data_IF_479967675135
#
_entry.id   IF_479967675135
#
_cell.length_a   1.000
_cell.length_b   1.000
_cell.length_c   1.000
_cell.angle_alpha   90.00
_cell.angle_beta   90.00
_cell.angle_gamma   90.00
#
_symmetry.space_group_name_H-M   'P 1'
#
loop_
_entity.id
_entity.type
_entity.pdbx_description
1 polymer ?
#
# COMPACT_ATOMS: atom_id res chain seq x y z
N UNK A 1 -16.80 -9.65 -19.99
CA UNK A 1 -17.10 -8.31 -19.71
C UNK A 1 -16.21 -7.83 -18.62
N UNK A 2 -15.86 -8.55 -17.64
CA UNK A 2 -14.70 -8.42 -16.39
C UNK A 2 -13.43 -7.40 -16.84
N UNK A 3 -13.06 -7.59 -17.89
CA UNK A 3 -11.81 -7.19 -18.63
C UNK A 3 -12.24 -5.74 -19.50
N UNK A 4 -13.13 -5.62 -19.68
CA UNK A 4 -13.33 -4.24 -20.28
C UNK A 4 -13.75 -3.44 -19.03
N UNK A 5 -14.61 -3.68 -17.64
CA UNK A 5 -15.16 -2.98 -16.40
C UNK A 5 -13.52 -2.97 -16.04
N UNK A 6 -12.51 -3.43 -16.20
CA UNK A 6 -11.26 -3.45 -15.51
C UNK A 6 -10.46 -2.44 -16.23
N UNK A 7 -10.32 -2.61 -17.89
CA UNK A 7 -9.87 -1.63 -18.55
C UNK A 7 -10.34 -0.16 -18.49
N UNK A 8 -11.70 0.18 -18.12
CA UNK A 8 -12.47 1.12 -17.94
C UNK A 8 -12.34 2.00 -16.38
N UNK A 9 -12.55 1.31 -15.29
CA UNK A 9 -12.23 1.21 -13.96
C UNK A 9 -10.56 1.80 -13.86
N UNK A 10 -9.68 1.17 -14.64
CA UNK A 10 -8.57 1.43 -14.02
C UNK A 10 -7.88 2.75 -14.98
N UNK A 11 -8.33 2.73 -15.76
CA UNK A 11 -8.24 4.17 -17.38
C UNK A 11 -8.66 4.96 -16.58
N UNK A 12 -9.86 5.07 -15.41
CA UNK A 12 -10.50 6.34 -15.72
C UNK A 12 -9.66 6.93 -14.15
N UNK A 13 -8.79 5.82 -13.53
CA UNK A 13 -8.58 5.79 -12.11
C UNK A 13 -6.90 6.95 -12.30
N UNK A 14 -6.79 6.16 -13.42
CA UNK A 14 -5.27 6.50 -13.98
C UNK A 14 -4.90 8.21 -14.88
N UNK A 15 -6.26 8.75 -15.24
CA UNK A 15 -6.39 9.53 -16.16
C UNK A 15 -7.20 10.91 -14.59
N UNK A 16 -7.58 10.34 -13.90
CA UNK A 16 -7.86 11.12 -12.26
C UNK A 16 -6.97 10.91 -11.79
N UNK A 17 -5.85 10.17 -11.23
CA UNK A 17 -4.12 10.58 -10.75
C UNK A 17 -3.63 11.66 -11.11
N UNK A 18 -3.63 11.23 -12.37
CA UNK A 18 -3.10 12.50 -13.60
C UNK A 18 -2.90 13.50 -13.56
N UNK A 19 -4.94 14.00 -13.54
CA UNK A 19 -4.58 15.12 -12.85
C UNK A 19 -4.65 15.90 -12.38
N UNK A 20 -4.56 14.94 -11.11
CA UNK A 20 -4.46 15.23 -9.64
C UNK A 20 -3.11 15.33 -9.29
N UNK A 21 -2.10 14.71 -10.20
CA UNK A 21 -0.81 14.87 -9.97
C UNK A 21 -0.58 16.40 -10.69
N UNK A 22 -0.99 16.83 -12.29
CA UNK A 22 -0.93 17.78 -12.71
C UNK A 22 -1.09 19.09 -11.47
N UNK A 23 -2.14 18.96 -10.77
CA UNK A 23 -3.07 20.22 -9.91
C UNK A 23 -1.60 20.44 -8.86
N UNK A 24 -1.56 19.49 -8.37
CA UNK A 24 -0.33 19.43 -7.27
C UNK A 24 1.25 19.74 -7.21
N UNK A 25 1.27 19.68 -9.08
CA UNK A 25 2.64 20.48 -9.43
C UNK A 25 2.11 21.62 -9.97
N UNK A 26 1.28 21.93 -10.24
CA UNK A 26 0.98 23.54 -11.29
C UNK A 26 0.89 24.35 -9.17
N UNK A 27 -0.36 23.75 -8.58
CA UNK A 27 0.05 24.82 -7.25
C UNK A 27 1.26 25.02 -6.56
N UNK A 28 2.14 24.22 -6.88
CA UNK A 28 3.01 24.19 -5.50
C UNK A 28 4.67 24.50 -6.19
N UNK A 29 4.40 25.54 -6.91
CA UNK A 29 5.69 26.19 -7.70
C UNK A 29 6.54 26.34 -6.17
N UNK A 30 6.63 26.32 -5.17
CA UNK A 30 8.59 25.95 -4.56
C UNK A 30 8.77 25.53 -3.24
N UNK A 31 7.54 24.11 -3.12
CA UNK A 31 8.09 23.79 -1.51
C UNK A 31 8.56 21.94 -1.38
N UNK A 32 9.29 22.04 -1.19
CA UNK A 32 10.07 20.15 -1.23
C UNK A 32 8.81 19.28 -0.53
N UNK A 33 8.13 20.39 0.75
CA UNK A 33 7.38 19.33 1.50
C UNK A 33 6.24 18.49 0.73
N UNK A 34 5.78 18.76 -0.38
CA UNK A 34 5.11 18.20 -0.66
C UNK A 34 5.30 16.84 -1.96
N UNK A 35 6.39 16.89 -2.25
CA UNK A 35 7.16 15.90 -3.08
C UNK A 35 6.41 14.98 -3.25
N UNK A 36 6.53 14.09 -1.54
CA UNK A 36 6.50 12.30 -1.42
C UNK A 36 5.11 12.25 -2.12
N UNK A 37 3.79 13.80 -1.59
CA UNK A 37 2.11 12.88 -2.33
C UNK A 37 2.11 12.91 -3.70
N UNK A 38 3.02 13.85 -4.40
CA UNK A 38 3.12 14.42 -5.75
C UNK A 38 3.87 12.76 -6.58
N UNK A 39 4.74 12.14 -5.64
CA UNK A 39 5.58 10.84 -6.16
C UNK A 39 4.49 9.60 -5.72
N UNK A 40 3.71 9.81 -4.87
CA UNK A 40 2.74 8.63 -4.51
C UNK A 40 1.37 8.22 -5.69
N UNK A 41 1.19 10.06 -5.69
CA UNK A 41 0.14 10.01 -6.56
C UNK A 41 0.31 10.01 -8.27
N UNK A 42 1.69 10.08 -8.17
CA UNK A 42 2.36 9.96 -9.73
C UNK A 42 2.69 8.33 -10.47
N UNK A 43 3.16 7.52 -8.87
CA UNK A 43 3.17 6.15 -8.96
C UNK A 43 1.90 5.32 -9.16
N UNK A 44 0.53 5.75 -8.19
CA UNK A 44 -0.68 5.68 -8.64
C UNK A 44 -0.61 5.49 -9.93
N UNK A 45 -0.85 6.92 -10.82
CA UNK A 45 -1.01 7.13 -12.29
C UNK A 45 -0.07 6.11 -12.80
N UNK A 46 0.74 6.14 -12.84
CA UNK A 46 1.65 4.81 -13.73
C UNK A 46 0.56 3.50 -13.38
N UNK A 47 0.50 2.93 -12.60
CA UNK A 47 0.32 1.48 -12.18
C UNK A 47 -1.40 1.40 -12.49
N UNK A 48 -2.44 2.12 -12.38
CA UNK A 48 -3.23 2.51 -12.90
C UNK A 48 -3.61 2.19 -14.37
N UNK A 49 -2.53 2.93 -15.11
CA UNK A 49 -2.63 3.20 -17.08
C UNK A 49 -2.40 1.96 -17.01
N UNK A 50 -0.89 1.29 -16.53
CA UNK A 50 -0.26 0.03 -16.68
C UNK A 50 -1.48 -0.95 -16.50
N UNK A 51 -2.46 -1.21 -15.30
CA UNK A 51 -3.24 -2.23 -15.22
C UNK A 51 -4.43 -2.03 -16.28
N UNK A 52 -4.88 -0.78 -16.79
CA UNK A 52 -5.24 -0.54 -17.30
C UNK A 52 -5.19 -0.89 -19.11
N UNK A 53 -3.87 -0.85 -19.15
CA UNK A 53 -3.18 -1.36 -20.68
C UNK A 53 -3.22 -3.01 -20.78
N UNK A 54 -2.48 -3.62 -19.69
CA UNK A 54 -3.10 -4.90 -19.03
C UNK A 54 -4.02 -5.52 -19.55
N UNK A 55 -5.30 -4.77 -19.25
CA UNK A 55 -6.72 -5.47 -19.05
C UNK A 55 -7.56 -5.37 -20.16
N UNK A 56 -7.40 -4.01 -20.81
CA UNK A 56 -7.69 -3.89 -22.45
C UNK A 56 -6.46 -4.43 -23.80
N UNK A 57 -5.36 -4.62 -23.09
CA UNK A 57 -4.55 -4.92 -24.81
C UNK A 57 -3.54 -5.88 -24.72
N UNK A 58 -3.53 -6.86 -23.19
CA UNK A 58 -2.59 -7.42 -22.49
C UNK A 58 -1.15 -6.71 -22.29
N UNK A 59 -1.06 -5.50 -22.45
CA UNK A 59 0.57 -4.74 -22.47
C UNK A 59 0.33 -3.64 -21.58
N UNK A 60 0.87 -3.62 -20.42
CA UNK A 60 2.23 -4.49 -20.43
C UNK A 60 2.31 -5.60 -19.61
N UNK A 61 3.07 -6.41 -19.82
CA UNK A 61 3.32 -8.07 -19.39
C UNK A 61 2.47 -7.74 -17.42
N UNK A 62 1.74 -8.71 -17.17
CA UNK A 62 1.26 -8.70 -15.60
C UNK A 62 2.61 -8.59 -14.34
N UNK A 63 3.83 -8.62 -14.92
CA UNK A 63 4.75 -8.47 -14.19
C UNK A 63 5.14 -7.34 -13.37
N UNK A 64 5.10 -6.66 -14.59
CA UNK A 64 5.58 -5.12 -15.09
C UNK A 64 4.26 -4.67 -14.03
N UNK A 65 3.39 -4.61 -14.18
CA UNK A 65 1.94 -4.55 -13.16
C UNK A 65 2.24 -4.46 -11.94
N UNK A 66 2.61 -5.37 -11.59
CA UNK A 66 2.99 -6.03 -10.18
C UNK A 66 4.52 -5.09 -9.89
N UNK A 67 5.11 -4.83 -10.56
CA UNK A 67 6.39 -4.14 -9.80
C UNK A 67 6.29 -2.74 -9.57
N UNK A 68 5.06 -2.35 -10.60
CA UNK A 68 4.89 -0.74 -10.58
C UNK A 68 4.17 -0.61 -9.24
N UNK A 69 3.50 -1.50 -8.83
CA UNK A 69 2.07 -1.98 -7.45
C UNK A 69 3.39 -1.79 -6.62
N UNK A 70 4.30 -2.97 -6.39
CA UNK A 70 5.10 -2.81 -5.28
C UNK A 70 5.94 -1.27 -4.67
N UNK A 71 6.34 -0.97 -6.28
CA UNK A 71 7.04 0.82 -6.16
C UNK A 71 5.44 1.68 -5.59
N UNK A 72 4.32 1.36 -6.35
CA UNK A 72 3.39 2.33 -5.55
C UNK A 72 3.10 2.45 -4.09
N UNK A 73 2.83 0.71 -3.75
CA UNK A 73 2.44 0.75 -1.93
C UNK A 73 3.76 1.30 -1.40
N UNK A 74 5.33 1.18 -1.83
CA UNK A 74 6.51 1.89 -1.27
C UNK A 74 6.30 3.41 -1.27
N UNK A 75 5.70 3.91 -1.77
CA UNK A 75 5.36 5.86 -2.30
C UNK A 75 4.52 5.76 -1.22
N UNK A 76 3.34 5.11 -1.03
CA UNK A 76 1.81 5.73 0.05
C UNK A 76 2.59 5.39 1.57
N UNK A 77 3.61 4.78 1.51
CA UNK A 77 3.74 4.19 2.73
C UNK A 77 5.09 4.93 3.50
N UNK A 78 5.75 5.30 2.08
CA UNK A 78 6.62 6.37 2.28
C UNK A 78 6.22 7.68 2.66
N UNK A 79 5.58 8.10 1.82
CA UNK A 79 4.55 9.43 2.17
C UNK A 79 3.99 9.50 3.70
N UNK A 80 3.54 8.42 4.02
CA UNK A 80 2.52 8.10 5.40
C UNK A 80 3.67 8.19 6.19
N UNK A 81 4.70 7.14 5.90
CA UNK A 81 5.65 7.31 7.33
C UNK A 81 6.39 9.07 7.38
N UNK A 82 6.46 10.15 6.06
CA UNK A 82 7.05 11.14 6.36
C UNK A 82 6.08 11.75 7.22
N UNK A 83 4.42 12.06 6.69
CA UNK A 83 3.90 12.65 7.88
C UNK A 83 3.71 12.02 9.40
N UNK A 84 4.24 11.00 9.52
CA UNK A 84 4.44 10.42 10.81
C UNK A 84 5.77 10.89 11.69
N UNK A 85 6.43 11.84 10.61
CA UNK A 85 7.83 11.96 11.44
C UNK A 85 8.01 12.93 12.56
N UNK A 86 7.06 14.27 12.28
CA UNK A 86 7.50 15.18 13.38
C UNK A 86 6.27 14.80 14.40
N UNK A 87 6.14 13.88 14.40
CA UNK A 87 5.47 12.77 16.05
C UNK A 87 6.54 12.32 16.75
N UNK A 88 7.37 12.12 15.68
CA UNK A 88 8.88 10.86 16.67
C UNK A 88 9.86 12.29 17.21
N UNK A 89 9.91 12.95 16.79
CA UNK A 89 10.81 14.00 17.34
C UNK A 89 10.98 14.10 19.03
N UNK A 90 9.73 13.62 19.69
CA UNK A 90 9.72 13.32 21.10
C UNK A 90 10.47 12.21 21.63
N UNK A 91 10.62 11.44 20.81
CA UNK A 91 10.99 10.04 21.57
C UNK A 91 11.78 9.01 19.99
N UNK A 92 13.04 9.35 21.13
CA UNK A 92 13.97 8.79 20.42
C UNK A 92 14.14 7.14 19.85
N UNK A 93 12.55 6.24 20.45
CA UNK A 93 12.25 4.98 20.46
C UNK A 93 11.58 4.74 18.90
N UNK A 94 10.65 6.20 19.55
CA UNK A 94 9.63 6.49 18.04
C UNK A 94 9.99 6.48 16.54
N UNK A 95 11.00 7.46 17.01
CA UNK A 95 12.08 7.81 15.80
C UNK A 95 13.05 6.33 14.87
N UNK A 96 13.42 5.59 16.09
CA UNK A 96 13.74 4.34 15.44
C UNK A 96 12.96 3.57 14.61
N UNK A 97 11.80 3.52 15.83
CA UNK A 97 10.89 2.45 15.37
C UNK A 97 10.20 2.18 14.00
N UNK A 98 10.42 4.04 13.42
CA UNK A 98 10.15 4.22 12.06
C UNK A 98 10.74 3.96 10.87
N UNK A 99 12.45 4.23 11.22
CA UNK A 99 13.31 3.92 10.65
C UNK A 99 13.41 2.40 10.29
N UNK A 100 12.95 1.45 11.40
CA UNK A 100 13.04 0.31 11.30
C UNK A 100 11.86 -0.39 10.13
N UNK A 101 10.95 0.19 10.61
CA UNK A 101 9.76 0.12 9.19
C UNK A 101 10.00 0.04 7.92
N UNK A 102 10.53 1.73 7.60
CA UNK A 102 11.18 2.52 6.66
C UNK A 102 11.84 1.03 6.01
N UNK A 103 13.35 0.79 6.78
CA UNK A 103 13.91 -0.63 6.13
C UNK A 103 13.65 -1.64 6.20
N UNK A 104 12.56 -2.25 6.84
CA UNK A 104 11.66 -3.70 6.52
C UNK A 104 11.20 -3.17 5.17
N UNK A 105 10.35 -2.36 5.10
CA UNK A 105 8.96 -2.25 3.79
C UNK A 105 10.24 -1.81 2.25
N UNK A 106 11.48 -1.38 2.89
CA UNK A 106 12.35 -1.29 1.44
C UNK A 106 13.04 -2.47 1.05
N UNK A 107 13.62 -3.49 2.42
CA UNK A 107 13.73 -4.79 2.15
C UNK A 107 12.82 -5.47 1.41
N UNK A 108 11.78 -5.69 2.04
CA UNK A 108 10.34 -6.64 1.25
C UNK A 108 10.12 -6.26 0.26
N UNK A 109 10.06 -4.78 -0.19
CA UNK A 109 9.70 -4.29 -1.82
C UNK A 109 11.19 -4.77 -2.85
N UNK A 110 12.31 -4.86 -2.31
CA UNK A 110 13.82 -5.18 -3.30
C UNK A 110 13.35 -6.69 -3.65
N UNK A 111 13.14 -7.46 -2.63
CA UNK A 111 12.94 -8.96 -2.26
C UNK A 111 11.92 -9.45 -3.53
N UNK A 112 10.37 -8.57 -3.05
CA UNK A 112 9.72 -8.61 -4.21
C UNK A 112 9.89 -8.71 -5.60
N UNK A 113 10.68 -7.62 -5.83
CA UNK A 113 10.73 -7.07 -7.06
C UNK A 113 12.40 -7.98 -8.04
N UNK A 114 13.48 -8.90 -6.86
CA UNK A 114 14.50 -9.43 -7.45
C UNK A 114 13.31 -10.68 -8.06
N UNK A 115 12.02 -10.65 -7.10
CA UNK A 115 11.69 -11.96 -7.33
C UNK A 115 10.70 -12.25 -8.60
N UNK A 116 10.21 -10.55 -9.20
CA UNK A 116 9.68 -10.56 -10.94
C UNK A 116 10.91 -10.77 -11.32
N UNK A 117 12.00 -10.51 -11.22
CA UNK A 117 12.86 -10.58 -12.35
C UNK A 117 13.75 -11.98 -12.57
N UNK A 118 13.38 -12.83 -13.45
CA UNK A 118 13.75 -14.26 -14.13
C UNK A 118 15.38 -13.88 -13.85
N UNK A 119 15.95 -13.81 -12.74
CA UNK A 119 17.67 -13.80 -12.79
C UNK A 119 17.86 -15.56 -13.19
N UNK A 120 18.67 -15.86 -13.63
CA UNK A 120 18.51 -17.76 -14.26
C UNK A 120 19.36 -18.77 -12.94
N UNK A 121 19.85 -17.31 -12.46
CA UNK A 121 21.16 -18.54 -11.15
C UNK A 121 20.16 -18.26 -9.70
N UNK A 122 19.05 -17.19 -9.86
CA UNK A 122 18.12 -16.89 -8.91
C UNK A 122 17.00 -18.05 -8.34
N UNK A 123 16.14 -18.24 -9.81
CA UNK A 123 14.90 -18.76 -9.49
C UNK A 123 15.08 -20.35 -9.50
N UNK A 124 16.43 -20.77 -9.64
CA UNK A 124 16.74 -22.88 -9.26
C UNK A 124 16.50 -22.61 -7.92
N UNK A 125 17.15 -21.32 -7.19
CA UNK A 125 17.25 -21.36 -5.73
C UNK A 125 16.15 -21.33 -5.06
N UNK A 126 14.97 -20.27 -5.42
CA UNK A 126 13.51 -20.11 -4.91
C UNK A 126 13.00 -20.51 -5.68
N UNK A 127 12.52 -20.86 -6.57
CA UNK A 127 11.52 -21.47 -7.03
C UNK A 127 10.87 -22.94 -6.62
N UNK A 128 9.58 -23.68 -6.92
CA UNK A 128 8.82 -23.12 -8.05
C UNK A 128 7.52 -21.96 -7.96
N UNK A 129 7.31 -21.80 -9.32
CA UNK A 129 6.34 -20.65 -9.43
C UNK A 129 5.28 -20.38 -8.86
N UNK A 130 4.36 -21.42 -7.86
CA UNK A 130 3.71 -21.08 -6.76
C UNK A 130 4.25 -20.31 -5.25
N UNK A 131 5.50 -20.92 -4.74
CA UNK A 131 6.04 -19.98 -3.62
C UNK A 131 6.00 -18.64 -3.94
N UNK A 132 6.68 -18.31 -5.22
CA UNK A 132 6.74 -16.88 -5.31
C UNK A 132 5.30 -16.00 -5.49
N UNK A 133 4.61 -16.60 -6.43
CA UNK A 133 3.08 -15.99 -6.47
C UNK A 133 2.66 -15.94 -4.91
N UNK A 134 2.61 -16.83 -4.26
CA UNK A 134 2.22 -16.55 -2.70
C UNK A 134 3.18 -15.78 -1.90
N UNK A 135 4.65 -15.98 -2.19
CA UNK A 135 5.02 -14.96 -1.35
C UNK A 135 4.92 -13.13 -1.78
N UNK A 136 4.58 -12.89 -3.05
CA UNK A 136 4.02 -11.70 -3.79
C UNK A 136 3.07 -11.22 -2.95
N UNK A 137 1.93 -12.53 -3.03
CA UNK A 137 0.56 -11.88 -2.53
C UNK A 137 0.86 -11.95 -1.08
N UNK A 138 1.29 -12.33 -0.34
CA UNK A 138 1.60 -12.10 1.20
C UNK A 138 2.38 -10.76 1.01
N UNK A 139 3.32 -10.57 0.57
CA UNK A 139 3.87 -9.04 0.69
C UNK A 139 2.93 -7.88 0.50
N UNK A 140 2.20 -8.06 0.09
CA UNK A 140 0.91 -6.94 -1.26
C UNK A 140 0.29 -7.11 0.26
N UNK A 141 -0.63 -7.85 0.74
CA UNK A 141 -1.23 -8.10 2.10
C UNK A 141 -0.17 -7.20 3.27
N UNK A 142 0.53 -7.81 3.63
CA UNK A 142 1.86 -7.03 4.36
C UNK A 142 1.50 -5.56 4.08
N UNK A 143 1.70 -4.66 3.28
CA UNK A 143 1.62 -3.76 2.70
C UNK A 143 0.46 -3.07 2.91
N UNK A 144 -0.66 -3.93 2.59
CA UNK A 144 -2.39 -3.29 2.92
C UNK A 144 -2.33 -3.50 4.92
N UNK A 145 -2.16 -4.40 5.36
CA UNK A 145 -2.04 -4.00 6.65
C UNK A 145 -1.15 -2.81 7.90
N UNK A 146 -0.39 -2.79 6.86
CA UNK A 146 0.79 -1.71 7.32
C UNK A 146 0.55 -0.40 6.75
N UNK A 147 -0.36 -0.34 5.79
CA UNK A 147 -0.71 1.15 5.05
C UNK A 147 -2.02 1.43 5.97
N UNK A 148 -2.98 1.10 6.02
CA UNK A 148 -4.07 0.79 7.56
C UNK A 148 -3.18 1.46 8.57
N UNK A 149 -2.65 0.33 9.52
CA UNK A 149 -1.89 0.84 10.38
C UNK A 149 -1.01 2.17 10.87
N UNK A 150 -0.80 3.22 9.49
CA UNK A 150 0.32 4.00 9.79
C UNK A 150 -1.00 4.79 9.33
N UNK A 151 -2.60 4.55 8.84
CA UNK A 151 -3.17 5.73 8.48
C UNK A 151 -4.20 6.16 9.94
N UNK A 152 -4.15 4.85 10.23
CA UNK A 152 -4.74 5.02 12.15
C UNK A 152 -3.85 5.49 12.67
N UNK A 153 -2.72 5.39 12.56
CA UNK A 153 -1.26 6.23 13.35
C UNK A 153 -1.56 8.00 13.69
N UNK A 154 -1.62 8.02 12.19
CA UNK A 154 -1.69 9.33 11.62
C UNK A 154 -2.79 9.83 12.28
N UNK A 155 -4.03 9.54 12.08
CA UNK A 155 -5.51 9.96 12.24
C UNK A 155 -5.10 10.52 13.84
N UNK A 156 -4.89 8.88 14.39
CA UNK A 156 -4.51 9.02 16.21
C UNK A 156 -3.81 9.80 16.68
N UNK A 157 -2.23 10.20 16.13
CA UNK A 157 -1.12 10.99 16.26
C UNK A 157 -2.14 12.46 16.35
N UNK A 158 -2.82 13.10 15.50
CA UNK A 158 -3.19 14.38 14.94
C UNK A 158 -3.79 14.82 16.23
N UNK A 159 -3.64 16.29 16.13
CA UNK A 159 -4.84 16.71 17.22
C UNK A 159 -6.24 16.61 16.94
N UNK A 160 -7.21 17.19 17.69
CA UNK A 160 -8.58 16.97 17.24
C UNK A 160 -8.82 18.32 16.50
N UNK A 161 -8.55 19.10 16.59
CA UNK A 161 -8.79 20.51 16.05
C UNK A 161 -7.88 20.56 14.31
N UNK A 162 -7.10 19.60 13.98
CA UNK A 162 -6.45 19.55 12.45
C UNK A 162 -7.01 18.17 12.15
N UNK A 163 -7.38 17.08 12.63
CA UNK A 163 -8.27 16.17 12.32
C UNK A 163 -8.98 16.22 11.15
N UNK A 164 -9.78 17.51 11.33
CA UNK A 164 -10.85 18.18 10.03
C UNK A 164 -9.74 18.14 8.58
N UNK A 165 -9.14 18.56 8.94
CA UNK A 165 -7.63 18.56 7.59
C UNK A 165 -7.35 17.58 7.12
N UNK A 166 -6.86 16.00 7.49
CA UNK A 166 -6.37 15.27 7.11
C UNK A 166 -7.62 13.64 6.83
N UNK A 167 -8.91 14.42 7.96
CA UNK A 167 -9.96 13.03 7.58
C UNK A 167 -9.95 11.97 6.08
N UNK A 168 -10.31 13.52 4.94
CA UNK A 168 -10.81 12.50 4.49
C UNK A 168 -9.47 12.14 3.07
N UNK A 169 -8.29 12.53 3.55
CA UNK A 169 -7.28 11.81 3.08
C UNK A 169 -6.97 10.50 3.66
N UNK A 170 -7.36 10.18 5.22
CA UNK A 170 -7.52 9.11 5.88
C UNK A 170 -8.07 7.72 5.28
N UNK A 171 -9.21 8.79 5.03
CA UNK A 171 -10.82 7.97 4.79
C UNK A 171 -10.45 7.27 3.68
N UNK A 172 -10.26 8.07 2.44
CA UNK A 172 -9.52 7.54 0.90
C UNK A 172 -8.37 6.60 1.14
N UNK A 173 -7.32 7.07 1.83
CA UNK A 173 -5.99 5.69 1.83
C UNK A 173 -6.45 4.60 2.50
N UNK A 174 -7.19 4.75 4.06
CA UNK A 174 -8.01 3.52 4.59
C UNK A 174 -8.81 2.68 3.81
N UNK A 175 -9.55 3.27 2.71
CA UNK A 175 -10.42 2.65 1.86
C UNK A 175 -9.45 1.86 1.25
N UNK A 176 -8.86 2.25 0.25
CA UNK A 176 -7.87 2.06 -0.83
C UNK A 176 -6.84 0.75 0.21
N UNK A 177 -6.71 0.84 1.16
CA UNK A 177 -5.79 -0.07 1.56
C UNK A 177 -6.79 -1.28 2.41
N UNK A 178 -7.84 -0.63 3.06
CA UNK A 178 -8.78 -1.80 3.31
C UNK A 178 -9.69 -2.66 1.71
N UNK A 179 -9.42 -2.19 0.86
CA UNK A 179 -10.04 -3.27 -0.45
C UNK A 179 -8.86 -3.80 -0.74
N UNK A 180 -7.48 -3.59 -0.89
CA UNK A 180 -6.02 -4.03 -1.18
C UNK A 180 -6.26 -5.52 -0.01
N UNK A 181 -6.51 -5.07 1.18
CA UNK A 181 -6.08 -6.48 2.04
C UNK A 181 -7.46 -7.35 1.84
N UNK A 182 -8.43 -6.35 1.68
CA UNK A 182 -9.76 -7.91 1.13
C UNK A 182 -9.08 -8.57 -0.46
N UNK A 183 -8.75 -7.86 -1.20
CA UNK A 183 -8.44 -8.46 -2.52
C UNK A 183 -6.95 -9.52 -2.25
N UNK A 184 -6.26 -8.96 -1.39
CA UNK A 184 -4.98 -10.17 -0.94
C UNK A 184 -5.56 -11.38 0.04
N UNK A 185 -6.40 -11.21 0.48
CA UNK A 185 -6.66 -11.92 1.37
C UNK A 185 -7.58 -13.34 0.69
N UNK A 186 -8.75 -12.71 0.10
CA UNK A 186 -9.34 -13.37 -1.32
C UNK A 186 -8.27 -14.49 -2.10
N UNK A 187 -7.64 -13.54 -2.34
CA UNK A 187 -6.48 -14.26 -3.28
C UNK A 187 -5.76 -15.47 -2.87
N UNK A 188 -5.05 -15.14 -1.45
CA UNK A 188 -4.61 -16.33 -0.72
C UNK A 188 -5.59 -17.10 -0.39
N UNK A 189 -5.94 -16.83 0.04
CA UNK A 189 -7.45 -17.67 0.69
C UNK A 189 -8.06 -19.05 -0.33
N UNK A 190 -8.14 -18.63 -1.59
CA UNK A 190 -8.48 -19.22 -2.38
C UNK A 190 -7.77 -19.80 -3.77
N UNK A 191 -6.11 -19.47 -3.60
CA UNK A 191 -5.23 -19.72 -4.43
C UNK A 191 -5.25 -19.03 -6.06
N UNK A 192 -6.33 -18.00 -5.91
CA UNK A 192 -6.41 -17.37 -7.05
C UNK A 192 -6.82 -15.75 -7.10
N UNK A 193 -6.88 -15.61 -8.30
CA UNK A 193 -6.89 -13.69 -8.42
C UNK A 193 -8.47 -13.67 -8.99
N UNK A 194 -9.46 -12.77 -7.98
CA UNK A 194 -10.82 -13.16 -8.51
C UNK A 194 -10.83 -11.87 -9.76
N UNK A 195 -11.14 -12.09 -10.72
CA UNK A 195 -11.09 -10.96 -11.70
C UNK A 195 -12.34 -9.81 -11.69
N UNK A 196 -13.34 -10.07 -10.77
CA UNK A 196 -14.24 -9.36 -10.61
C UNK A 196 -14.00 -8.63 -9.45
N UNK A 197 -13.54 -8.72 -8.46
CA UNK A 197 -12.48 -8.59 -7.23
C UNK A 197 -11.78 -6.92 -7.74
N UNK A 198 -10.53 -8.13 -8.74
CA UNK A 198 -9.49 -7.17 -9.05
C UNK A 198 -9.90 -6.26 -9.99
N UNK A 199 -11.03 -6.27 -11.40
CA UNK A 199 -11.45 -4.90 -11.71
C UNK A 199 -12.02 -4.10 -11.02
N UNK A 200 -13.34 -4.18 -9.77
CA UNK A 200 -13.80 -3.38 -8.70
C UNK A 200 -12.66 -2.20 -8.33
N UNK A 201 -11.08 -2.88 -7.70
CA UNK A 201 -10.55 -2.03 -7.46
C UNK A 201 -9.76 -0.85 -8.23
N UNK A 202 -10.16 -0.70 -9.87
CA UNK A 202 -10.29 0.09 -10.31
C UNK A 202 -11.16 1.77 -10.04
N UNK A 203 -12.31 1.17 -9.90
CA UNK A 203 -13.61 2.21 -9.33
C UNK A 203 -12.87 2.62 -7.90
N UNK A 204 -12.52 1.98 -6.84
CA UNK A 204 -12.81 2.20 -5.57
C UNK A 204 -11.18 3.01 -5.49
N UNK A 205 -10.50 2.99 -6.50
CA UNK A 205 -9.19 3.76 -6.18
C UNK A 205 -9.91 5.30 -7.49
N UNK A 206 -10.66 5.34 -8.32
CA UNK A 206 -11.56 6.64 -8.59
C UNK A 206 -12.10 7.39 -7.36
N UNK A 207 -12.67 6.70 -6.58
CA UNK A 207 -13.49 7.21 -5.14
C UNK A 207 -12.88 7.64 -4.53
N UNK A 208 -11.40 7.23 -4.01
CA UNK A 208 -9.81 7.62 -3.32
C UNK A 208 -9.74 8.86 -3.42
N UNK A 209 -9.43 9.20 -5.26
CA UNK A 209 -8.48 10.16 -5.43
C UNK A 209 -9.27 11.77 -5.21
N UNK A 210 -10.99 12.40 -5.17
CA UNK A 210 -11.24 13.36 -4.24
C UNK A 210 -11.30 13.67 -2.91
N UNK A 211 -11.24 12.40 -2.17
CA UNK A 211 -10.96 12.61 -0.73
C UNK A 211 -9.08 13.10 -0.85
N UNK A 212 -8.63 12.86 -1.31
CA UNK A 212 -7.10 13.25 -1.26
C UNK A 212 -7.09 14.16 -2.04
N UNK A 213 -7.40 14.70 -2.84
CA UNK A 213 -7.39 15.77 -3.49
C UNK A 213 -8.06 17.24 -2.22
N UNK A 214 -9.20 16.67 -1.83
CA UNK A 214 -9.84 17.99 -0.84
C UNK A 214 -8.19 18.16 0.16
N UNK A 215 -8.26 16.90 0.82
CA UNK A 215 -7.33 17.12 2.07
C UNK A 215 -5.51 17.76 1.09
N UNK A 216 -5.45 17.62 -0.21
CA UNK A 216 -4.41 18.20 -0.44
C UNK A 216 -4.66 19.83 -0.63
N UNK A 217 -5.93 20.27 -0.87
CA UNK A 217 -6.38 21.65 -1.05
C UNK A 217 -6.34 22.42 0.02
N UNK A 218 -6.59 21.60 1.05
CA UNK A 218 -6.73 22.14 2.31
C UNK A 218 -5.57 22.48 3.12
N UNK A 219 -4.51 21.35 2.51
CA UNK A 219 -3.29 21.44 3.05
C UNK A 219 -1.76 22.15 2.24
N UNK A 220 -2.24 23.24 2.09
CA UNK A 220 -0.74 23.51 1.26
C UNK A 220 0.79 23.90 1.36
N UNK A 221 0.71 23.76 2.81
CA UNK A 221 2.01 23.41 3.39
C UNK A 221 2.03 22.14 4.19
N UNK A 222 1.53 21.16 4.70
CA UNK A 222 1.52 20.13 4.61
C UNK A 222 2.55 20.05 6.15
N UNK A 223 2.09 21.05 6.70
CA UNK A 223 2.96 21.16 8.43
C UNK A 223 1.16 20.95 9.51
N UNK A 224 1.33 19.29 9.68
CA UNK A 224 0.85 19.15 10.63
C UNK A 224 1.67 19.81 12.10
N UNK A 225 1.07 21.22 12.78
CA UNK A 225 1.76 21.20 13.68
C UNK A 225 1.45 20.40 14.91
N UNK A 226 2.34 19.71 15.13
CA UNK A 226 2.78 18.96 16.28
C UNK A 226 2.56 19.60 18.01
N UNK A 227 1.87 19.57 18.77
CA UNK A 227 1.74 19.65 20.17
C UNK A 227 1.35 18.42 20.80
N UNK A 228 2.83 17.88 21.02
CA UNK A 228 3.45 16.70 21.86
C UNK A 228 2.64 16.58 23.54
N UNK A 229 1.19 15.53 22.81
CA UNK A 229 0.54 14.91 24.18
C UNK A 229 1.21 13.68 24.07
N UNK A 230 2.11 13.31 25.33
CA UNK A 230 2.84 12.36 26.02
C UNK A 230 1.70 10.63 26.22
N UNK A 231 0.78 11.03 25.66
CA UNK A 231 -0.08 9.82 26.32
C UNK A 231 -0.55 8.64 25.34
N UNK A 232 0.13 9.72 23.95
CA UNK A 232 -0.98 8.45 22.57
C UNK A 232 0.19 7.38 22.07
N UNK A 233 1.43 7.00 23.10
CA UNK A 233 2.09 6.62 22.26
C UNK A 233 2.01 4.40 22.47
N UNK A 234 0.68 4.40 23.75
CA UNK A 234 0.75 3.20 24.05
C UNK A 234 -0.72 2.29 23.49
N UNK A 235 -1.42 2.65 22.69
CA UNK A 235 -2.58 2.29 22.20
C UNK A 235 -2.48 1.47 20.94
N UNK A 236 -1.77 1.85 20.20
CA UNK A 236 -1.46 1.42 18.55
C UNK A 236 -0.42 0.08 18.73
N UNK A 237 0.05 -0.65 19.67
CA UNK A 237 0.85 -1.10 19.53
C UNK A 237 -0.42 -3.10 19.63
N UNK A 238 -1.76 -2.76 19.97
CA UNK A 238 -2.79 -3.83 20.04
C UNK A 238 -2.94 -3.83 18.33
N UNK A 239 -3.35 -3.36 17.65
CA UNK A 239 -3.93 -3.49 15.90
C UNK A 239 -2.25 -3.99 15.29
N UNK A 240 -1.45 -3.16 15.72
CA UNK A 240 -0.19 -4.01 14.64
C UNK A 240 0.26 -5.16 15.02
N UNK A 241 0.01 -5.70 16.74
CA UNK A 241 0.63 -7.34 16.89
C UNK A 241 -0.98 -7.61 16.46
N UNK A 242 -2.21 -7.10 16.38
CA UNK A 242 -3.06 -8.19 15.92
C UNK A 242 -3.21 -8.57 14.14
N UNK A 243 -2.43 -7.49 13.76
CA UNK A 243 -2.25 -7.83 12.09
C UNK A 243 -0.75 -8.53 11.95
N UNK A 244 0.11 -8.69 12.66
CA UNK A 244 1.12 -9.48 12.63
C UNK A 244 1.19 -10.77 13.33
N UNK A 245 -0.11 -11.02 14.01
CA UNK A 245 -0.05 -12.68 14.27
C UNK A 245 -0.95 -12.89 13.56
N UNK A 246 -1.58 -12.25 12.69
CA UNK A 246 -2.81 -13.01 11.45
C UNK A 246 -1.92 -13.48 10.46
N UNK A 247 -0.54 -12.60 10.44
CA UNK A 247 0.02 -12.99 9.42
C UNK A 247 1.17 -13.80 9.54
N UNK A 248 1.91 -13.76 11.17
CA UNK A 248 2.07 -15.07 11.41
C UNK A 248 1.25 -16.42 11.48
N UNK A 249 0.31 -16.17 11.79
CA UNK A 249 -0.83 -17.57 11.70
C UNK A 249 -1.05 -17.70 10.59
N UNK A 250 -1.50 -17.12 9.30
CA UNK A 250 -1.01 -17.11 8.08
C UNK A 250 -0.27 -18.20 7.08
N UNK A 251 1.20 -17.73 7.95
CA UNK A 251 2.39 -18.63 7.52
C UNK A 251 2.66 -19.35 7.94
N UNK A 252 2.30 -20.03 9.25
CA UNK A 252 2.44 -21.21 10.38
C UNK A 252 1.15 -22.10 9.81
N UNK A 253 -0.42 -21.40 9.17
CA UNK A 253 -1.25 -22.38 8.77
C UNK A 253 -0.73 -23.14 7.56
N UNK A 254 0.34 -22.16 6.72
CA UNK A 254 0.97 -22.81 5.15
C UNK A 254 1.74 -23.51 5.73
N UNK A 255 2.87 -23.04 6.69
CA UNK A 255 3.80 -24.33 6.60
C UNK A 255 3.50 -25.82 7.26
N UNK A 256 2.26 -25.38 8.33
CA UNK A 256 1.52 -26.95 8.36
C UNK A 256 0.82 -27.65 7.66
N UNK A 257 0.30 -26.73 6.58
CA UNK A 257 -0.43 -27.41 5.42
C UNK A 257 0.56 -27.95 4.37
N UNK A 258 1.87 -27.47 3.99
CA UNK A 258 3.10 -27.65 3.18
C UNK A 258 3.82 -28.83 3.48
N UNK A 259 3.94 -28.87 4.88
CA UNK A 259 5.36 -30.12 5.73
C UNK A 259 4.72 -30.74 6.65
N UNK A 260 3.14 -30.26 6.85
CA UNK A 260 2.72 -31.53 8.03
C UNK A 260 1.72 -32.68 7.53
N UNK A 261 1.66 -32.46 5.76
CA UNK A 261 -0.09 -33.23 5.54
C UNK A 261 0.91 -35.00 5.91
N UNK A 262 2.01 -35.66 5.90
CA UNK A 262 2.54 -37.04 5.97
C UNK A 262 2.98 -37.39 7.12
N UNK A 263 2.28 -37.22 7.99
CA UNK A 263 2.50 -37.50 9.87
C UNK A 263 0.93 -38.09 10.01
N UNK A 264 0.06 -38.29 9.49
CA UNK A 264 -1.26 -38.29 10.08
C UNK A 264 -2.01 -39.90 9.42
N UNK A 265 -1.63 -40.88 9.17
CA UNK A 265 -2.03 -42.18 8.47
C UNK A 265 -1.23 -42.85 9.39
N UNK A 266 -1.41 -43.79 10.46
CA UNK A 266 -1.22 -44.83 11.28
C UNK A 266 -2.55 -45.12 12.07
#
# INVERSE_FOLDING_TARGET
MTEQLAFVGYGLAGLAYGFLSLLLMTGWRARFQGSQLVLAVAGSMLWSLAAAGQSGFGLPGLELVWAIEVVRNLLWIFFLLHLLRPFAQGSPQYARLLGYVRLGCLGLGLLMLAMLVDIPHFSEWLSPSPVQREFSLSGQLLYAVLGMALVEQLYRNTPVEQRWGIKHMCFGLGALFAFDFYLYTDALLFHRLDASIWSARGFVNCIGIPLIAITAARNPDWRLQVFLSRRMVLHSTTLFSAGLYMVLMALVGYYIKVYGGEGGAV
#
